data_IF_302818247557
#
_entry.id   IF_302818247557
#
_cell.length_a   1.000
_cell.length_b   1.000
_cell.length_c   1.000
_cell.angle_alpha   90.00
_cell.angle_beta   90.00
_cell.angle_gamma   90.00
#
_symmetry.space_group_name_H-M   'P 1'
#
loop_
_entity.id
_entity.type
_entity.pdbx_description
1 polymer ?
#
# COMPACT_ATOMS: atom_id res chain seq x y z
N UNK A 1 13.38 40.41 -22.57
CA UNK A 1 13.51 40.57 -21.62
C UNK A 1 12.07 39.88 -20.89
N UNK A 2 11.42 40.68 -21.52
CA UNK A 2 10.08 39.77 -20.98
C UNK A 2 9.77 38.05 -21.11
N UNK A 3 10.64 37.54 -22.42
CA UNK A 3 10.21 36.36 -22.78
C UNK A 3 10.90 35.90 -21.93
N UNK A 4 12.65 36.06 -21.12
CA UNK A 4 13.17 35.15 -20.44
C UNK A 4 12.03 34.82 -18.81
N UNK A 5 11.97 36.21 -18.11
CA UNK A 5 11.08 35.97 -17.32
C UNK A 5 9.92 34.78 -17.51
N UNK A 6 9.11 34.85 -18.24
CA UNK A 6 7.86 33.71 -18.70
C UNK A 6 8.45 32.59 -18.76
N UNK A 7 9.32 31.99 -19.42
CA UNK A 7 10.07 30.80 -19.48
C UNK A 7 10.82 30.37 -18.17
N UNK A 8 11.12 31.04 -17.63
CA UNK A 8 11.77 31.26 -16.19
C UNK A 8 10.58 30.17 -14.87
N UNK A 9 9.50 31.25 -15.21
CA UNK A 9 8.33 31.48 -14.56
C UNK A 9 7.49 29.77 -14.94
N UNK A 10 7.79 29.25 -15.85
CA UNK A 10 7.03 28.21 -16.40
C UNK A 10 8.16 27.51 -16.18
N UNK A 11 9.29 27.40 -16.15
CA UNK A 11 10.25 26.09 -15.64
C UNK A 11 9.62 25.57 -14.06
N UNK A 12 9.81 26.36 -13.32
CA UNK A 12 9.60 26.79 -11.78
C UNK A 12 7.61 25.87 -11.75
N UNK A 13 6.94 26.48 -12.53
CA UNK A 13 5.32 25.53 -12.48
C UNK A 13 5.60 24.37 -12.38
N UNK A 14 6.19 23.70 -13.79
CA UNK A 14 6.62 22.38 -14.22
C UNK A 14 7.14 21.42 -13.17
N UNK A 15 8.21 22.57 -12.15
CA UNK A 15 8.96 21.70 -10.99
C UNK A 15 8.27 21.34 -9.65
N UNK A 16 7.17 22.20 -9.38
CA UNK A 16 5.96 22.08 -8.32
C UNK A 16 5.43 20.83 -8.72
N UNK A 17 4.76 20.80 -10.07
CA UNK A 17 3.96 20.02 -10.37
C UNK A 17 4.30 18.44 -10.44
N UNK A 18 5.56 18.40 -10.47
CA UNK A 18 6.45 17.19 -10.67
C UNK A 18 6.81 16.13 -8.93
N UNK A 19 6.68 17.52 -8.25
CA UNK A 19 7.19 17.20 -6.66
C UNK A 19 5.87 16.97 -6.06
N UNK A 20 4.93 17.48 -6.78
CA UNK A 20 3.56 16.63 -6.10
C UNK A 20 2.93 15.36 -6.27
N UNK A 21 3.61 14.88 -7.61
CA UNK A 21 3.33 13.29 -8.29
C UNK A 21 4.07 12.82 -7.24
N UNK A 22 4.10 12.17 -6.23
CA UNK A 22 4.76 11.32 -5.28
C UNK A 22 4.11 10.08 -5.08
N UNK A 23 4.41 8.69 -5.27
CA UNK A 23 3.90 7.91 -4.96
C UNK A 23 4.75 6.45 -4.68
N UNK A 24 4.86 6.52 -3.44
CA UNK A 24 6.53 5.84 -2.68
C UNK A 24 6.14 4.39 -2.77
N UNK A 25 4.61 4.02 -3.00
CA UNK A 25 3.62 2.86 -3.02
C UNK A 25 3.10 2.50 -3.64
N UNK A 26 3.88 1.19 -4.64
CA UNK A 26 3.09 0.92 -5.74
C UNK A 26 2.92 -0.16 -5.80
N UNK A 27 1.34 -1.19 -6.04
CA UNK A 27 1.00 -2.12 -5.86
C UNK A 27 0.68 -2.91 -7.24
N UNK A 28 0.83 -3.79 -7.24
CA UNK A 28 0.38 -5.39 -8.24
C UNK A 28 -0.23 -6.31 -7.74
N UNK A 29 -1.46 -6.73 -8.98
CA UNK A 29 -2.10 -7.42 -7.87
C UNK A 29 -2.29 -8.94 -9.18
N UNK A 30 -2.76 -10.00 -8.78
CA UNK A 30 -2.34 -10.93 -9.33
C UNK A 30 -3.39 -11.90 -8.94
N UNK A 31 -3.89 -12.59 -9.73
CA UNK A 31 -5.12 -13.55 -9.31
C UNK A 31 -4.77 -15.08 -9.58
N UNK A 32 -4.42 -15.86 -8.41
CA UNK A 32 -4.16 -17.36 -8.52
C UNK A 32 -4.96 -18.12 -8.42
N UNK A 33 -5.47 -19.07 -9.32
CA UNK A 33 -6.83 -19.97 -9.18
C UNK A 33 -6.05 -21.14 -8.19
N UNK A 34 -6.77 -21.96 -7.19
CA UNK A 34 -6.41 -23.05 -6.01
C UNK A 34 -7.24 -24.38 -6.64
N UNK A 35 -8.17 -24.08 -6.79
CA UNK A 35 -9.11 -25.29 -7.42
C UNK A 35 -10.32 -24.32 -8.38
N UNK A 36 -11.23 -25.57 -8.83
CA UNK A 36 -12.26 -25.36 -9.52
C UNK A 36 -13.27 -24.06 -8.63
N UNK A 37 -13.31 -23.90 -6.92
CA UNK A 37 -13.90 -22.95 -6.79
C UNK A 37 -13.69 -21.80 -5.60
N UNK A 38 -12.05 -21.91 -5.80
CA UNK A 38 -11.05 -21.42 -4.58
C UNK A 38 -10.17 -20.66 -5.61
N UNK A 39 -9.79 -19.28 -5.04
CA UNK A 39 -8.79 -18.39 -5.61
C UNK A 39 -7.89 -17.86 -4.68
N UNK A 40 -6.67 -17.13 -4.90
CA UNK A 40 -6.05 -16.15 -4.10
C UNK A 40 -5.85 -14.98 -4.92
N UNK A 41 -6.19 -13.76 -4.00
CA UNK A 41 -5.89 -12.32 -4.20
C UNK A 41 -4.34 -12.09 -4.06
N UNK A 42 -3.47 -11.72 -4.46
CA UNK A 42 -2.33 -11.54 -4.30
C UNK A 42 -2.11 -9.77 -4.87
N UNK A 43 -1.48 -9.48 -3.39
CA UNK A 43 -1.32 -8.20 -3.95
C UNK A 43 -0.08 -7.67 -3.74
N UNK A 44 1.21 -6.96 -4.20
CA UNK A 44 2.50 -6.49 -3.76
C UNK A 44 2.59 -5.63 -3.94
N UNK A 45 3.27 -5.10 -3.02
CA UNK A 45 3.72 -3.71 -3.12
C UNK A 45 5.13 -3.91 -3.12
N UNK A 46 5.45 -2.67 -4.09
CA UNK A 46 7.19 -2.50 -4.05
C UNK A 46 6.99 -1.10 -3.19
N UNK A 47 7.95 -0.75 -2.44
CA UNK A 47 7.71 0.53 -1.53
C UNK A 47 9.25 0.63 -1.63
N UNK A 48 9.21 2.30 -1.99
CA UNK A 48 10.73 3.27 -2.02
C UNK A 48 11.12 3.52 -0.72
N UNK A 49 12.35 3.14 -1.16
CA UNK A 49 13.25 3.33 0.47
C UNK A 49 12.96 4.72 0.96
N UNK A 50 13.34 4.22 2.33
CA UNK A 50 12.49 5.10 3.36
C UNK A 50 11.13 5.29 3.54
N UNK A 51 10.38 4.20 2.61
CA UNK A 51 8.97 4.52 3.37
C UNK A 51 8.38 2.73 3.75
N UNK A 52 7.82 2.99 4.50
CA UNK A 52 6.94 1.72 5.01
C UNK A 52 5.76 1.24 5.19
N UNK A 53 5.26 -0.21 5.00
CA UNK A 53 3.42 0.40 4.72
C UNK A 53 3.41 -0.98 6.03
N UNK A 54 2.33 -0.21 6.81
CA UNK A 54 1.81 -1.47 7.99
C UNK A 54 1.44 -2.23 7.33
N UNK A 55 1.40 -3.56 8.66
CA UNK A 55 0.97 -4.67 8.28
C UNK A 55 -1.11 -4.71 8.75
N UNK A 56 -1.27 -5.91 8.76
CA UNK A 56 -3.05 -6.23 9.35
C UNK A 56 -3.40 -6.08 10.68
N UNK A 57 -4.00 -5.63 11.61
CA UNK A 57 -4.10 -5.77 12.67
C UNK A 57 -3.55 -5.39 13.49
N UNK A 58 -2.93 -4.21 13.71
CA UNK A 58 -2.41 -3.57 14.55
C UNK A 58 -3.09 -3.05 15.84
N UNK A 59 -4.24 -3.21 15.76
CA UNK A 59 -5.02 -2.74 17.42
C UNK A 59 -5.25 -1.09 17.06
N UNK A 60 -6.37 -0.90 17.75
CA UNK A 60 -6.91 0.58 17.87
C UNK A 60 -6.34 1.74 18.40
N UNK A 61 -6.26 2.86 18.10
CA UNK A 61 -5.36 4.18 18.56
C UNK A 61 -4.27 4.28 17.80
N UNK A 62 -3.69 2.97 16.89
CA UNK A 62 -2.63 3.44 15.93
C UNK A 62 -2.39 3.91 14.58
N UNK A 63 -2.06 3.77 13.84
CA UNK A 63 -1.65 3.51 12.27
C UNK A 63 -2.82 2.80 11.47
N UNK A 64 -3.07 3.27 10.88
CA UNK A 64 -4.20 2.69 10.14
C UNK A 64 -3.93 1.21 9.29
N UNK A 65 -4.07 -0.06 9.79
CA UNK A 65 -3.88 -1.08 9.06
C UNK A 65 -4.07 -1.42 7.94
N UNK A 66 -3.79 -2.30 7.14
CA UNK A 66 -3.95 -2.71 5.99
C UNK A 66 -4.67 -3.41 5.93
N UNK A 67 -5.91 -3.26 5.04
CA UNK A 67 -7.20 -3.49 4.88
C UNK A 67 -7.74 -4.12 3.39
N UNK A 68 -8.43 -4.84 2.90
CA UNK A 68 -8.97 -5.15 1.78
C UNK A 68 -10.30 -5.00 1.95
N UNK A 69 -11.07 -4.31 1.08
CA UNK A 69 -12.25 -3.84 1.15
C UNK A 69 -13.22 -4.41 -0.25
N UNK A 70 -14.21 -4.68 0.03
CA UNK A 70 -14.80 -4.75 -1.85
C UNK A 70 -16.11 -4.30 -1.40
N UNK A 71 -16.44 -3.27 -2.91
CA UNK A 71 -17.57 -2.64 -2.80
C UNK A 71 -18.89 -3.36 -3.00
N UNK A 72 -18.26 -4.29 -3.87
CA UNK A 72 -19.59 -5.85 -4.24
C UNK A 72 -18.72 -6.98 -4.50
N UNK A 73 -19.35 -7.61 -3.78
CA UNK A 73 -19.65 -8.97 -3.64
C UNK A 73 -20.37 -9.64 -4.62
N UNK A 74 -21.17 -9.59 -5.66
CA UNK A 74 -21.90 -10.42 -6.31
C UNK A 74 -20.73 -11.51 -6.96
N UNK A 75 -21.01 -12.85 -6.69
CA UNK A 75 -20.71 -14.12 -7.17
C UNK A 75 -19.26 -14.46 -6.65
N UNK A 76 -19.14 -13.68 -5.23
CA UNK A 76 -17.48 -14.00 -4.62
C UNK A 76 -17.50 -14.06 -3.13
N UNK A 77 -17.24 -14.82 -2.80
CA UNK A 77 -17.51 -14.65 -1.00
C UNK A 77 -15.62 -14.52 -0.80
N UNK A 78 -15.51 -13.74 0.38
CA UNK A 78 -14.19 -13.68 0.86
C UNK A 78 -14.07 -14.59 2.11
N UNK A 79 -12.98 -15.58 2.20
CA UNK A 79 -12.72 -16.54 3.12
C UNK A 79 -11.52 -16.16 3.92
N UNK A 80 -11.35 -15.86 4.93
CA UNK A 80 -10.87 -15.48 6.30
C UNK A 80 -10.42 -14.10 6.05
N UNK A 81 -9.04 -13.68 6.67
CA UNK A 81 -9.23 -12.43 6.84
C UNK A 81 -7.45 -12.38 5.44
N UNK A 82 -7.51 -11.10 5.81
CA UNK A 82 -6.45 -10.69 4.50
C UNK A 82 -4.91 -11.39 5.28
N UNK A 83 -4.30 -11.77 4.53
CA UNK A 83 -2.96 -12.15 5.49
C UNK A 83 -1.85 -11.55 4.89
N UNK A 84 -0.58 -11.03 5.85
CA UNK A 84 0.56 -10.46 5.26
C UNK A 84 1.05 -11.48 5.10
N UNK A 85 2.38 -11.59 3.88
CA UNK A 85 3.63 -12.44 3.81
C UNK A 85 4.77 -11.46 3.59
N UNK A 86 5.88 -12.09 3.87
CA UNK A 86 7.05 -11.20 3.95
C UNK A 86 7.78 -10.88 5.18
N UNK A 87 8.55 -10.04 5.17
CA UNK A 87 9.58 -10.10 6.35
C UNK A 87 9.33 -8.65 6.68
N UNK A 88 7.72 -8.83 7.97
CA UNK A 88 7.49 -7.68 8.88
C UNK A 88 8.55 -7.14 10.07
N UNK A 89 8.76 -6.25 10.49
CA UNK A 89 9.52 -5.37 11.26
C UNK A 89 8.39 -5.04 12.11
N UNK A 90 8.65 -5.80 13.65
CA UNK A 90 7.75 -5.27 14.72
C UNK A 90 8.42 -4.29 16.00
N UNK A 91 8.05 -3.33 16.38
CA UNK A 91 8.97 -2.45 16.92
C UNK A 91 7.91 -1.89 17.89
N UNK A 92 8.22 -1.43 18.91
CA UNK A 92 7.46 -0.41 20.14
C UNK A 92 7.61 1.12 19.07
N UNK A 93 6.52 1.83 18.76
CA UNK A 93 6.01 2.99 18.05
C UNK A 93 5.90 4.38 19.49
N UNK A 94 7.08 4.92 19.51
CA UNK A 94 6.94 6.09 20.65
C UNK A 94 5.27 7.16 20.57
N UNK A 95 5.80 7.91 19.29
CA UNK A 95 4.39 8.75 18.84
C UNK A 95 2.87 7.97 19.27
N UNK A 96 2.95 6.21 19.04
CA UNK A 96 1.25 5.71 19.15
C UNK A 96 1.31 4.99 20.72
N UNK A 97 2.27 5.11 21.10
CA UNK A 97 2.73 4.45 22.20
C UNK A 97 2.63 2.47 22.03
N UNK A 98 2.40 2.64 21.21
CA UNK A 98 2.05 1.20 20.90
C UNK A 98 2.60 0.03 20.36
N UNK A 99 2.98 -1.06 20.33
CA UNK A 99 3.32 -1.90 19.38
C UNK A 99 2.54 -2.12 17.38
N UNK A 100 3.86 -2.01 17.00
CA UNK A 100 3.46 -1.62 15.74
C UNK A 100 3.99 -2.65 14.62
N UNK A 101 3.99 -3.15 13.04
CA UNK A 101 3.69 -4.51 12.75
C UNK A 101 4.02 -3.41 11.19
N UNK A 102 5.38 -3.28 10.04
CA UNK A 102 5.44 -2.97 8.80
C UNK A 102 6.03 -3.50 8.39
N UNK A 103 6.23 -3.35 6.52
CA UNK A 103 7.11 -4.21 6.09
C UNK A 103 8.08 -2.34 5.11
N UNK A 104 9.42 -2.82 4.87
CA UNK A 104 10.25 -2.25 4.06
C UNK A 104 10.46 -3.22 2.67
N UNK A 105 10.56 -2.13 2.02
CA UNK A 105 11.00 -2.89 0.24
C UNK A 105 9.69 -3.32 -0.45
N UNK A 106 9.19 -4.47 0.20
CA UNK A 106 8.45 -5.07 -0.34
C UNK A 106 7.29 -5.81 0.38
N UNK A 107 6.17 -6.16 0.35
CA UNK A 107 5.09 -6.44 0.95
C UNK A 107 4.29 -7.30 -0.08
N UNK A 108 3.88 -8.49 0.55
CA UNK A 108 2.35 -9.04 -0.17
C UNK A 108 1.53 -9.15 1.24
N UNK A 109 -0.63 -9.04 0.36
CA UNK A 109 -1.41 -9.35 1.01
C UNK A 109 -2.05 -10.32 -0.08
N UNK A 110 -2.83 -11.12 0.96
CA UNK A 110 -2.98 -12.36 0.26
C UNK A 110 -4.62 -12.44 0.34
N UNK A 111 -5.63 -12.53 -0.12
CA UNK A 111 -6.71 -12.82 -0.04
C UNK A 111 -7.50 -13.99 -0.43
N UNK A 112 -7.75 -14.94 0.08
CA UNK A 112 -8.83 -16.05 -0.06
C UNK A 112 -10.25 -15.80 -0.62
N UNK A 113 -10.71 -16.81 -1.88
CA UNK A 113 -11.84 -15.96 -2.30
C UNK A 113 -12.15 -17.69 -2.52
N UNK A 114 -13.73 -17.36 -2.73
CA UNK A 114 -14.43 -18.66 -3.33
C UNK A 114 -15.54 -18.14 -4.17
#
# INVERSE_FOLDING_TARGET
MKKLISSLLLSFVVCVLQAQIKDPVKFKTEFNTLSDTEAEIVFTAAIDKGWHVYSTELGDGGPISATFNVDKTSGIELLGKLKPVGKEVATFDKLFEMKVRYFENTAKFIQKVK
#
